data_IF_573595781552
#
_entry.id   IF_573595781552
#
_cell.length_a   1.000
_cell.length_b   1.000
_cell.length_c   1.000
_cell.angle_alpha   90.00
_cell.angle_beta   90.00
_cell.angle_gamma   90.00
#
_symmetry.space_group_name_H-M   'P 1'
#
loop_
_entity.id
_entity.type
_entity.pdbx_description
1 polymer ?
#
# COMPACT_ATOMS: atom_id res chain seq x y z
N UNK A 1 -3.11 -11.69 19.91
CA UNK A 1 -3.79 -11.73 19.03
C UNK A 1 -4.23 -10.13 18.72
N UNK A 2 -3.73 -9.48 17.23
CA UNK A 2 -3.99 -8.31 17.01
C UNK A 2 -4.61 -7.36 17.27
N UNK A 3 -4.09 -6.43 18.19
CA UNK A 3 -5.18 -5.57 18.79
C UNK A 3 -5.07 -4.12 17.66
N UNK A 4 -3.87 -3.63 17.53
CA UNK A 4 -3.78 -2.32 16.71
C UNK A 4 -4.23 -2.23 15.29
N UNK A 5 -3.76 -3.01 15.34
CA UNK A 5 -4.51 -3.49 13.18
C UNK A 5 -5.45 -4.31 12.75
N UNK A 6 -6.38 -4.27 14.06
CA UNK A 6 -7.85 -4.80 13.99
C UNK A 6 -8.73 -3.95 13.78
N UNK A 7 -9.77 -3.68 12.73
CA UNK A 7 -10.56 -3.12 12.17
C UNK A 7 -10.58 -1.87 10.86
N UNK A 8 -9.37 -2.03 10.55
CA UNK A 8 -8.90 -1.08 9.47
C UNK A 8 -9.86 -2.15 8.31
N UNK A 9 -10.12 -1.28 7.94
CA UNK A 9 -10.67 -2.03 6.50
C UNK A 9 -10.24 -1.31 4.94
N UNK A 10 -9.79 -0.26 4.76
CA UNK A 10 -9.55 -0.01 3.63
C UNK A 10 -8.03 1.36 3.95
N UNK A 11 -7.31 1.29 2.80
CA UNK A 11 -6.09 2.07 2.71
C UNK A 11 -6.20 2.96 1.61
N UNK A 12 -5.39 4.18 1.95
CA UNK A 12 -4.90 5.12 0.54
C UNK A 12 -3.17 5.56 1.09
N UNK A 13 -2.50 5.75 -0.01
CA UNK A 13 -1.41 5.96 -0.44
C UNK A 13 -0.84 6.69 -1.16
N UNK A 14 0.22 7.38 -0.63
CA UNK A 14 0.77 9.07 -1.21
C UNK A 14 2.02 8.43 -1.45
N UNK A 15 2.75 8.57 -2.60
CA UNK A 15 4.09 8.67 -2.68
C UNK A 15 5.15 10.09 -3.33
N UNK A 16 5.94 10.19 -2.97
CA UNK A 16 6.50 11.59 -3.24
C UNK A 16 7.64 11.42 -3.50
N UNK A 17 8.80 11.60 -4.52
CA UNK A 17 10.47 11.52 -4.74
C UNK A 17 10.84 12.59 -4.95
N UNK A 18 12.37 13.16 -4.32
CA UNK A 18 12.59 14.09 -4.73
C UNK A 18 13.09 14.54 -5.64
N UNK A 19 12.89 15.86 -6.42
CA UNK A 19 13.59 15.88 -7.45
C UNK A 19 15.09 15.51 -8.17
N UNK A 20 15.49 15.11 -7.29
CA UNK A 20 16.89 14.75 -7.42
C UNK A 20 17.79 13.03 -7.74
N UNK A 21 16.21 12.85 -7.65
CA UNK A 21 16.49 10.74 -8.18
C UNK A 21 16.32 11.08 -9.49
N UNK A 22 16.69 9.61 -9.78
CA UNK A 22 16.68 9.37 -11.31
C UNK A 22 16.23 9.61 -12.04
N UNK A 23 16.23 9.59 -13.55
CA UNK A 23 14.69 9.80 -14.03
C UNK A 23 13.56 8.78 -14.10
N UNK A 24 13.87 7.72 -14.04
CA UNK A 24 12.80 6.28 -13.45
C UNK A 24 11.93 6.41 -12.21
N UNK A 25 12.41 7.42 -11.49
CA UNK A 25 12.26 7.42 -9.94
C UNK A 25 10.65 8.78 -10.29
N UNK A 26 11.29 9.62 -11.59
CA UNK A 26 10.51 11.08 -11.66
C UNK A 26 8.98 10.23 -12.31
N UNK A 27 9.17 9.88 -13.22
CA UNK A 27 7.80 8.78 -13.29
C UNK A 27 6.87 7.87 -12.71
N UNK A 28 7.49 7.70 -11.21
CA UNK A 28 6.97 7.66 -10.28
C UNK A 28 6.81 8.67 -8.66
N UNK A 29 7.05 9.52 -9.29
CA UNK A 29 6.76 10.71 -8.73
C UNK A 29 5.09 11.06 -8.89
N UNK A 30 4.33 11.43 -7.72
CA UNK A 30 2.54 11.30 -7.24
C UNK A 30 2.12 10.13 -7.31
N UNK A 31 2.65 9.22 -7.85
CA UNK A 31 1.62 7.40 -7.47
C UNK A 31 1.23 7.93 -6.24
N UNK A 32 -0.32 7.96 -6.38
CA UNK A 32 -1.18 7.32 -5.23
C UNK A 32 -2.42 6.55 -5.93
N UNK A 33 -2.64 5.60 -4.95
CA UNK A 33 -3.70 4.92 -4.73
C UNK A 33 -5.02 5.51 -3.39
N UNK A 34 -6.37 5.35 -3.70
CA UNK A 34 -7.44 5.94 -2.83
C UNK A 34 -8.15 4.58 -2.66
N UNK A 35 -8.56 4.49 -1.07
CA UNK A 35 -9.65 3.90 -0.89
C UNK A 35 -9.99 2.57 -1.29
N UNK A 36 -8.67 1.49 -1.03
CA UNK A 36 -8.25 0.39 -1.52
C UNK A 36 -8.69 -0.87 -0.16
N UNK A 37 -9.81 -1.35 -0.54
CA UNK A 37 -10.20 -2.58 0.43
C UNK A 37 -9.10 -3.29 0.52
N UNK A 38 -9.40 -3.75 2.43
CA UNK A 38 -8.09 -4.79 2.98
C UNK A 38 -8.41 -6.16 1.99
N UNK A 39 -8.02 -7.25 1.59
CA UNK A 39 -8.45 -8.14 0.79
C UNK A 39 -7.75 -8.92 2.63
N UNK A 40 -6.52 -8.97 2.99
CA UNK A 40 -5.72 -10.11 3.74
C UNK A 40 -5.09 -8.91 4.75
N UNK A 41 -4.66 -9.53 6.25
CA UNK A 41 -3.52 -9.31 6.71
C UNK A 41 -2.89 -10.71 7.06
N UNK A 42 -1.48 -10.85 7.07
CA UNK A 42 -1.05 -11.94 7.37
C UNK A 42 0.64 -11.44 8.38
N UNK A 43 1.08 -12.31 9.46
CA UNK A 43 1.52 -12.07 10.41
C UNK A 43 2.77 -13.04 9.04
N UNK A 44 4.09 -11.80 9.49
CA UNK A 44 5.21 -12.69 8.98
C UNK A 44 6.15 -13.45 9.77
N UNK A 45 6.40 -14.72 9.62
CA UNK A 45 7.29 -15.37 10.48
C UNK A 45 8.82 -15.07 10.57
N UNK A 46 9.42 -14.06 9.68
CA UNK A 46 10.73 -13.78 9.65
C UNK A 46 10.85 -12.55 10.35
N UNK A 47 11.92 -12.59 11.66
CA UNK A 47 12.91 -11.51 11.68
C UNK A 47 13.24 -11.07 10.48
N UNK A 48 12.50 -9.49 10.43
CA UNK A 48 13.03 -8.48 9.87
C UNK A 48 13.74 -7.85 11.02
N UNK A 49 14.83 -7.40 11.16
CA UNK A 49 16.00 -6.95 11.71
C UNK A 49 15.21 -5.90 12.88
N UNK A 50 13.98 -5.49 13.27
CA UNK A 50 12.85 -4.90 13.82
C UNK A 50 12.50 -5.31 15.09
N UNK A 51 12.72 -4.47 16.12
CA UNK A 51 12.64 -5.01 17.66
C UNK A 51 10.70 -5.00 17.80
N UNK A 52 10.37 -5.56 16.72
CA UNK A 52 8.77 -6.06 16.93
C UNK A 52 7.81 -7.02 15.77
N UNK A 53 6.81 -7.05 16.21
CA UNK A 53 6.15 -8.44 15.06
C UNK A 53 5.87 -7.39 13.92
N UNK A 54 5.90 -8.28 12.52
CA UNK A 54 5.81 -8.04 11.26
C UNK A 54 4.21 -8.18 10.71
N UNK A 55 3.53 -7.74 9.78
CA UNK A 55 2.70 -8.45 8.97
C UNK A 55 2.62 -7.58 7.38
N UNK A 56 2.46 -8.16 6.40
CA UNK A 56 1.79 -7.96 5.14
C UNK A 56 0.24 -7.58 5.01
N UNK A 57 0.08 -6.56 5.08
CA UNK A 57 -1.64 -6.18 4.65
C UNK A 57 -1.77 -6.09 3.26
N UNK A 58 -2.59 -6.92 2.22
CA UNK A 58 -2.77 -6.20 0.90
C UNK A 58 -4.55 -5.83 1.02
N UNK A 59 -4.40 -4.85 -0.03
CA UNK A 59 -5.60 -3.95 -0.30
C UNK A 59 -5.63 -4.20 -2.07
N UNK A 60 -6.95 -3.77 -1.97
CA UNK A 60 -7.13 -3.77 -3.60
C UNK A 60 -8.62 -3.05 -4.14
N UNK A 61 -8.99 -2.18 -5.55
CA UNK A 61 -9.97 -1.55 -5.91
C UNK A 61 -11.27 -2.38 -5.70
N UNK A 62 -12.20 -1.80 -4.80
CA UNK A 62 -13.31 -2.41 -4.15
C UNK A 62 -14.87 -2.58 -5.53
N UNK A 63 -14.66 -2.33 -6.55
CA UNK A 63 -15.41 -2.48 -8.05
C UNK A 63 -14.71 -3.32 -8.88
N UNK A 64 -14.98 -4.03 -9.37
CA UNK A 64 -15.35 -4.70 -10.47
C UNK A 64 -16.31 -3.58 -11.54
N UNK A 65 -16.22 -2.34 -11.70
CA UNK A 65 -17.02 -1.64 -12.73
C UNK A 65 -16.38 -1.74 -13.99
N UNK A 66 -17.59 -2.26 -14.68
CA UNK A 66 -17.58 -2.33 -16.40
C UNK A 66 -16.60 -3.12 -16.92
N UNK A 67 -16.96 -4.54 -17.12
CA UNK A 67 -16.55 -5.59 -18.17
C UNK A 67 -15.98 -4.89 -19.18
N UNK A 68 -15.28 -3.72 -19.66
CA UNK A 68 -14.47 -3.88 -20.82
C UNK A 68 -13.30 -3.16 -20.47
N UNK A 69 -12.83 -2.46 -19.31
CA UNK A 69 -11.18 -2.25 -18.84
C UNK A 69 -10.97 -2.76 -17.60
N UNK A 70 -9.88 -3.95 -17.32
CA UNK A 70 -9.97 -4.42 -16.24
C UNK A 70 -8.79 -2.94 -15.84
N UNK A 71 -9.07 -2.64 -14.58
CA UNK A 71 -8.54 -1.28 -13.65
C UNK A 71 -7.80 -2.07 -12.52
N UNK A 72 -6.99 -2.49 -12.76
CA UNK A 72 -6.29 -3.37 -11.37
C UNK A 72 -5.72 -2.38 -10.58
N UNK A 73 -6.14 -2.15 -9.09
CA UNK A 73 -4.98 -1.49 -8.21
C UNK A 73 -4.60 -2.93 -7.17
N UNK A 74 -3.50 -2.72 -6.83
CA UNK A 74 -3.00 -3.68 -5.82
C UNK A 74 -2.27 -2.52 -4.98
N UNK A 75 -2.16 -3.29 -3.48
CA UNK A 75 -1.37 -2.18 -2.41
C UNK A 75 -1.04 -3.07 -1.54
N UNK A 76 0.39 -3.62 -1.63
CA UNK A 76 1.06 -4.17 -0.81
C UNK A 76 1.79 -3.55 0.71
N UNK A 77 1.68 -3.75 1.52
CA UNK A 77 2.21 -3.09 2.67
C UNK A 77 2.81 -3.99 3.58
N UNK A 78 4.40 -3.73 4.16
CA UNK A 78 5.06 -4.33 5.45
C UNK A 78 5.01 -3.06 6.84
N UNK A 79 4.46 -3.62 7.68
CA UNK A 79 4.33 -2.56 8.94
C UNK A 79 5.07 -3.76 9.84
N UNK A 80 5.31 -3.13 10.69
CA UNK A 80 6.16 -3.59 12.42
C UNK A 80 5.45 -2.53 13.22
N UNK A 81 5.18 -3.39 14.27
CA UNK A 81 4.53 -2.97 15.40
C UNK A 81 5.68 -3.26 16.25
N UNK A 82 6.50 -1.80 17.00
CA UNK A 82 7.37 -1.76 18.04
C UNK A 82 6.35 -1.81 19.27
N UNK A 83 7.47 -2.52 20.28
CA UNK A 83 6.38 -3.00 21.49
C UNK A 83 7.70 -2.32 22.85
N UNK A 84 8.63 -1.39 22.28
CA UNK A 84 9.71 -1.25 23.14
C UNK A 84 9.01 -0.31 24.00
N UNK A 85 9.79 -0.05 25.13
CA UNK A 85 9.14 1.33 26.10
C UNK A 85 9.14 2.75 25.55
N UNK A 86 9.69 3.18 24.69
CA UNK A 86 10.61 4.43 24.39
C UNK A 86 9.95 4.36 22.97
N UNK A 87 9.40 3.19 22.21
CA UNK A 87 9.18 3.94 20.90
C UNK A 87 7.94 2.77 20.10
N UNK A 88 6.87 2.67 21.47
CA UNK A 88 5.68 2.17 20.53
C UNK A 88 4.93 2.64 19.55
N UNK A 89 4.28 1.61 18.77
CA UNK A 89 3.48 2.16 17.59
C UNK A 89 3.69 0.96 16.47
N UNK A 90 3.44 2.12 15.37
CA UNK A 90 3.33 1.58 13.90
C UNK A 90 4.14 1.96 12.85
N UNK A 91 5.35 0.96 12.54
CA UNK A 91 6.15 1.50 11.49
C UNK A 91 5.97 0.73 10.02
N UNK A 92 6.00 1.48 9.07
CA UNK A 92 6.21 1.19 7.70
C UNK A 92 7.48 1.00 7.29
N UNK A 93 7.85 -0.28 6.39
CA UNK A 93 9.12 -1.28 6.15
C UNK A 93 9.17 -0.76 4.55
N UNK A 94 7.84 -1.27 3.75
CA UNK A 94 7.63 -1.57 2.62
C UNK A 94 6.37 -1.62 2.21
N UNK A 95 6.49 -0.49 0.79
CA UNK A 95 4.94 -0.87 0.19
C UNK A 95 5.12 -0.93 -1.47
N UNK A 96 4.94 -2.18 -1.53
CA UNK A 96 4.38 -1.83 -3.29
C UNK A 96 3.29 -2.07 -3.83
N UNK A 97 3.15 -1.00 -4.88
CA UNK A 97 1.83 -0.28 -5.28
C UNK A 97 2.19 -0.93 -6.93
N UNK A 98 0.86 -1.49 -7.34
CA UNK A 98 0.68 -1.94 -8.95
C UNK A 98 -0.33 -1.08 -9.09
N UNK A 99 -0.90 -0.79 -10.68
CA UNK A 99 -1.73 -0.45 -11.30
C UNK A 99 -1.57 -0.55 -12.35
N UNK A 100 -2.60 -1.27 -13.17
CA UNK A 100 -3.17 -1.52 -14.35
C UNK A 100 -4.06 -0.54 -14.89
N UNK A 101 -2.91 0.12 -16.00
CA UNK A 101 -3.81 1.70 -16.75
C UNK A 101 -4.53 1.37 -17.83
N UNK A 102 -4.07 0.70 -18.52
CA UNK A 102 -5.32 0.47 -19.52
C UNK A 102 -4.97 -1.21 -20.14
N UNK A 103 -6.21 -1.51 -20.37
CA UNK A 103 -6.66 -3.36 -21.12
C UNK A 103 -7.27 -3.26 -22.41
N UNK A 104 -6.25 -3.26 -23.85
CA UNK A 104 -7.34 -3.50 -24.69
C UNK A 104 -7.53 -4.96 -24.48
N UNK A 105 -9.04 -5.68 -24.64
CA UNK A 105 -9.33 -6.57 -24.41
C UNK A 105 -8.68 -8.22 -25.26
N UNK A 106 -8.49 -8.84 -24.01
CA UNK A 106 -8.30 -10.14 -24.13
C UNK A 106 -9.62 -11.28 -24.90
N UNK A 107 -10.56 -10.73 -25.16
CA UNK A 107 -11.94 -10.91 -25.49
C UNK A 107 -11.67 -12.03 -26.64
N UNK A 108 -11.37 -13.30 -26.10
CA UNK A 108 -10.97 -14.09 -27.24
C UNK A 108 -12.33 -14.60 -28.05
N UNK A 109 -12.44 -14.05 -29.67
CA UNK A 109 -13.31 -14.26 -30.31
C UNK A 109 -12.53 -14.49 -31.89
N UNK A 110 -11.92 -15.49 -31.77
CA UNK A 110 -10.97 -15.97 -32.96
C UNK A 110 -9.89 -15.86 -33.39
N UNK A 111 -9.34 -16.40 -33.99
CA UNK A 111 -7.40 -16.67 -34.16
C UNK A 111 -6.79 -15.35 -34.99
N UNK A 112 -7.63 -14.19 -35.03
CA UNK A 112 -7.03 -12.72 -35.60
C UNK A 112 -6.83 -11.97 -34.55
N UNK A 113 -5.57 -12.13 -33.28
CA UNK A 113 -5.19 -10.76 -32.63
C UNK A 113 -3.73 -10.29 -32.43
N UNK A 114 -3.06 -9.56 -33.04
CA UNK A 114 -1.48 -9.54 -33.19
C UNK A 114 -1.62 -8.55 -32.09
N UNK A 115 -2.77 -7.84 -31.15
CA UNK A 115 -2.68 -6.82 -30.35
C UNK A 115 -3.20 -6.56 -29.43
N UNK A 116 -2.76 -7.60 -28.24
CA UNK A 116 -3.28 -7.61 -26.94
C UNK A 116 -1.86 -6.84 -26.21
N UNK A 117 -2.28 -5.85 -25.39
CA UNK A 117 -1.41 -4.77 -25.02
C UNK A 117 -1.79 -4.49 -23.63
N UNK A 118 -1.27 -4.69 -22.32
CA UNK A 118 -1.86 -4.32 -21.16
C UNK A 118 -0.77 -2.83 -20.82
N UNK A 119 -1.06 -1.40 -20.15
CA UNK A 119 0.09 -1.28 -19.44
C UNK A 119 -0.47 -0.56 -18.41
N UNK A 120 0.92 -0.94 -17.69
CA UNK A 120 0.81 -0.78 -15.64
C UNK A 120 2.18 -0.09 -15.60
N UNK A 121 1.73 0.56 -14.26
CA UNK A 121 3.05 1.09 -13.35
C UNK A 121 3.00 0.21 -12.03
N UNK A 122 4.11 -0.08 -11.95
CA UNK A 122 4.62 -0.64 -10.75
C UNK A 122 5.42 0.12 -9.90
N UNK A 123 5.83 0.12 -8.42
CA UNK A 123 6.54 0.50 -7.54
C UNK A 123 6.86 0.28 -6.31
N UNK A 124 7.85 -0.37 -6.41
CA UNK A 124 8.35 -1.02 -4.94
C UNK A 124 9.08 0.31 -4.07
N UNK A 125 9.17 0.41 -2.89
CA UNK A 125 9.81 1.29 -1.87
C UNK A 125 9.87 0.38 -1.02
N UNK A 126 11.02 0.12 -0.60
CA UNK A 126 11.66 -0.79 0.96
C UNK A 126 12.85 -0.02 1.70
N UNK A 127 13.17 -0.45 2.56
CA UNK A 127 13.92 0.59 3.39
C UNK A 127 13.72 1.48 3.77
N UNK A 128 12.39 1.64 4.38
CA UNK A 128 11.47 2.56 4.86
C UNK A 128 11.53 3.04 6.49
N UNK A 129 12.03 3.97 6.67
CA UNK A 129 12.31 4.12 8.02
C UNK A 129 11.51 5.38 8.43
N UNK A 130 10.28 5.16 9.12
CA UNK A 130 9.33 5.89 9.71
C UNK A 130 9.36 5.99 11.13
N UNK A 131 9.08 7.21 11.46
CA UNK A 131 8.71 7.45 12.68
C UNK A 131 7.28 6.06 13.08
N UNK A 132 7.11 6.18 13.94
CA UNK A 132 6.36 5.04 15.00
C UNK A 132 5.08 5.54 15.05
N UNK A 133 4.04 5.33 14.68
CA UNK A 133 2.92 6.37 14.89
C UNK A 133 2.23 6.01 15.65
N UNK A 134 1.52 6.90 16.88
CA UNK A 134 0.97 6.25 17.70
C UNK A 134 -0.28 6.14 17.39
N UNK A 135 -1.21 5.43 17.67
CA UNK A 135 -2.38 4.82 17.59
C UNK A 135 -2.99 5.04 18.80
N UNK A 136 -3.22 6.54 19.52
CA UNK A 136 -4.01 5.96 20.83
C UNK A 136 -5.84 6.21 20.79
N UNK A 137 -6.05 5.20 20.70
CA UNK A 137 -7.03 4.43 20.84
C UNK A 137 -8.50 5.28 20.25
N UNK A 138 -8.01 6.36 19.25
CA UNK A 138 -8.70 7.27 18.46
C UNK A 138 -9.72 6.87 17.59
N UNK A 139 -10.87 6.69 17.20
CA UNK A 139 -11.93 6.24 15.81
C UNK A 139 -11.21 6.75 14.81
N UNK A 140 -10.18 7.56 14.74
CA UNK A 140 -9.57 8.34 13.39
C UNK A 140 -8.97 7.30 12.39
N UNK A 141 -8.66 7.99 11.47
CA UNK A 141 -7.58 7.05 10.44
C UNK A 141 -6.01 6.75 10.97
N UNK A 142 -5.13 5.99 11.14
CA UNK A 142 -3.85 5.81 11.29
C UNK A 142 -3.10 6.61 9.91
N UNK A 143 -2.40 7.06 9.95
CA UNK A 143 -1.34 7.68 9.08
C UNK A 143 0.04 7.79 9.42
N UNK A 144 0.41 6.30 8.61
CA UNK A 144 2.12 6.19 8.65
C UNK A 144 2.68 6.91 7.92
N UNK A 145 3.75 7.82 8.20
CA UNK A 145 4.53 8.19 7.16
C UNK A 145 6.09 7.88 7.35
N UNK A 146 6.73 7.41 6.22
CA UNK A 146 8.05 6.53 6.18
C UNK A 146 9.04 7.35 5.27
N UNK A 147 10.23 7.23 5.25
CA UNK A 147 11.49 7.90 4.38
C UNK A 147 12.24 6.99 3.84
N UNK A 148 12.43 6.74 2.43
CA UNK A 148 13.79 5.88 2.40
C UNK A 148 14.59 6.77 1.94
N UNK A 149 15.70 6.72 3.03
CA UNK A 149 17.15 7.81 2.67
C UNK A 149 17.73 7.84 1.57
N UNK A 150 17.72 6.66 0.76
CA UNK A 150 18.94 6.42 -0.14
C UNK A 150 17.92 7.00 -1.62
N UNK A 151 16.89 6.69 -1.79
CA UNK A 151 16.12 7.28 -2.83
C UNK A 151 15.34 8.52 -2.68
N UNK A 152 15.46 9.03 -1.31
CA UNK A 152 14.54 9.97 -0.91
C UNK A 152 12.96 10.58 -1.14
N UNK A 153 12.68 8.61 -1.63
CA UNK A 153 11.04 8.88 -1.67
C UNK A 153 10.48 8.83 -0.08
N UNK A 154 9.34 9.24 0.04
CA UNK A 154 8.43 9.57 0.93
C UNK A 154 7.18 8.65 0.78
N UNK A 155 6.91 7.76 1.48
CA UNK A 155 5.15 7.16 1.68
C UNK A 155 4.78 7.39 2.51
N UNK A 156 3.32 7.98 2.57
CA UNK A 156 2.28 8.06 3.06
C UNK A 156 1.20 7.00 2.98
N UNK A 157 1.11 6.32 4.19
CA UNK A 157 -0.36 5.29 4.27
C UNK A 157 -1.06 5.89 5.10
N UNK A 158 -2.64 5.93 4.70
CA UNK A 158 -3.52 6.39 5.42
C UNK A 158 -4.41 4.75 5.76
N UNK A 159 -4.40 4.65 6.97
CA UNK A 159 -5.37 3.41 7.32
C UNK A 159 -6.54 3.69 7.88
N UNK A 160 -7.58 3.35 7.55
CA UNK A 160 -9.10 3.85 7.82
C UNK A 160 -9.72 2.56 8.21
N UNK A 161 -10.87 2.80 9.66
CA UNK A 161 -11.15 2.05 10.31
C UNK A 161 -12.95 1.90 9.67
N UNK A 162 -13.30 0.54 9.92
CA UNK A 162 -14.45 0.13 9.14
C UNK A 162 -15.92 1.68 10.08
N UNK A 163 -16.32 2.34 9.27
CA UNK A 163 -17.21 3.30 10.28
C UNK A 163 -18.25 2.32 10.70
N UNK A 164 -18.10 2.65 12.45
CA UNK A 164 -19.22 1.93 12.95
C UNK A 164 -20.38 2.45 12.42
N UNK A 165 -21.32 1.46 12.25
CA UNK A 165 -22.89 1.51 11.38
C UNK A 165 -23.42 2.33 13.00
N UNK A 166 -24.36 3.42 12.77
CA UNK A 166 -24.36 3.94 13.87
C UNK A 166 -25.83 3.24 13.79
N UNK A 167 -26.11 2.64 14.72
CA UNK A 167 -27.35 1.29 15.33
C UNK A 167 -28.37 2.67 15.90
#
# INVERSE_FOLDING_TARGET
>A
MFDILNGFTTASVDVTCAAGVDDCLKSCDGFSMKDLSLVRATPLEQNIDSEGEAYSMRFTSSSPDEAQHIREKLLDIVVVEKTSTDKSGIALVSASLHEILTVESMLYIGDENTDAYAYERELYVSGLNGEPTSNSGGEGPLVITAKNGASGCTVKVTLNKAKAAAA
#
